data_IF_826031483141
#
_entry.id   IF_826031483141
#
_cell.length_a   1.000
_cell.length_b   1.000
_cell.length_c   1.000
_cell.angle_alpha   90.00
_cell.angle_beta   90.00
_cell.angle_gamma   90.00
#
_symmetry.space_group_name_H-M   'P 1'
#
loop_
_entity.id
_entity.type
_entity.pdbx_description
1 polymer ?
#
# COMPACT_ATOMS: atom_id res chain seq x y z
N UNK A 1 0.49 1.50 -18.31
CA UNK A 1 1.65 1.13 -18.16
C UNK A 1 1.49 2.22 -16.63
N UNK A 2 1.19 3.08 -16.73
CA UNK A 2 1.22 3.93 -15.39
C UNK A 2 0.67 3.25 -13.86
N UNK A 3 -0.65 1.99 -14.22
CA UNK A 3 -0.94 1.29 -13.11
C UNK A 3 0.68 -0.01 -12.72
N UNK A 4 1.21 -0.03 -13.78
CA UNK A 4 2.33 -1.09 -13.19
C UNK A 4 3.33 -0.56 -12.43
N UNK A 5 3.59 0.89 -12.86
CA UNK A 5 4.42 1.33 -12.55
C UNK A 5 3.93 1.96 -11.19
N UNK A 6 2.72 1.99 -10.57
CA UNK A 6 2.26 2.25 -9.31
C UNK A 6 2.47 0.25 -8.34
N UNK A 7 2.04 -0.28 -9.03
CA UNK A 7 2.16 -2.09 -8.35
C UNK A 7 3.28 -1.94 -8.22
N UNK A 8 4.45 -1.05 -9.05
CA UNK A 8 5.76 -1.33 -8.04
C UNK A 8 5.89 -1.32 -6.81
N UNK A 9 5.27 -0.56 -5.86
CA UNK A 9 5.22 -0.31 -4.72
C UNK A 9 4.51 -0.80 -3.89
N UNK A 10 3.42 -2.23 -4.48
CA UNK A 10 2.58 -3.05 -3.36
C UNK A 10 3.43 -3.52 -2.62
N UNK A 11 2.23 -3.70 -1.05
CA UNK A 11 3.24 -4.49 -0.16
C UNK A 11 2.91 -5.96 -0.67
N UNK A 12 2.19 -6.57 -1.59
CA UNK A 12 2.75 -7.85 -1.98
C UNK A 12 3.57 -7.77 -2.97
N UNK A 13 5.07 -8.92 -2.42
CA UNK A 13 5.94 -9.20 -3.52
C UNK A 13 5.43 -9.75 -4.80
N UNK A 14 4.34 -10.50 -4.78
CA UNK A 14 3.53 -10.96 -6.16
C UNK A 14 3.43 -10.24 -7.22
N UNK A 15 2.66 -8.78 -6.41
CA UNK A 15 2.25 -7.95 -7.01
C UNK A 15 3.40 -7.10 -7.82
N UNK A 16 4.07 -6.81 -7.18
CA UNK A 16 5.41 -5.72 -7.21
C UNK A 16 5.81 -7.04 -8.75
N UNK A 17 6.18 -7.97 -8.31
CA UNK A 17 6.78 -9.08 -9.40
C UNK A 17 6.01 -9.49 -11.05
N UNK A 18 5.01 -9.21 -10.61
CA UNK A 18 4.06 -9.35 -12.00
C UNK A 18 3.68 -7.63 -12.51
N UNK A 19 3.81 -7.24 -11.54
CA UNK A 19 3.89 -5.80 -12.39
C UNK A 19 5.26 -5.45 -13.04
N UNK A 20 6.36 -5.72 -12.37
CA UNK A 20 7.44 -5.74 -13.32
C UNK A 20 7.38 -6.46 -14.31
N UNK A 21 6.95 -7.90 -14.11
CA UNK A 21 7.03 -8.50 -15.52
C UNK A 21 6.05 -8.20 -16.64
N UNK A 22 4.89 -7.63 -16.59
CA UNK A 22 3.92 -6.89 -17.19
C UNK A 22 4.87 -5.99 -18.18
N UNK A 23 5.48 -4.66 -17.06
CA UNK A 23 6.15 -3.83 -17.57
C UNK A 23 7.23 -4.34 -18.96
N UNK A 24 8.27 -5.54 -18.98
CA UNK A 24 8.69 -6.57 -19.30
C UNK A 24 8.27 -6.62 -20.72
N UNK A 25 6.84 -7.22 -20.79
CA UNK A 25 5.72 -7.57 -21.80
C UNK A 25 5.34 -6.49 -22.41
N UNK A 26 5.21 -5.38 -21.51
CA UNK A 26 5.01 -4.12 -22.90
C UNK A 26 6.11 -3.90 -23.53
N UNK A 27 7.70 -3.59 -22.90
CA UNK A 27 8.56 -3.11 -23.65
C UNK A 27 9.26 -4.15 -24.97
N UNK A 28 8.91 -5.47 -24.90
CA UNK A 28 8.76 -6.41 -26.16
C UNK A 28 8.26 -6.47 -27.26
N UNK A 29 7.10 -5.49 -26.62
CA UNK A 29 5.49 -5.35 -27.54
C UNK A 29 5.74 -4.31 -28.38
N UNK A 30 6.43 -3.28 -27.64
CA UNK A 30 6.43 -1.85 -28.30
C UNK A 30 8.01 -1.34 -27.28
N UNK A 31 9.05 -1.10 -28.04
CA UNK A 31 10.45 -1.34 -27.40
C UNK A 31 10.28 0.52 -26.81
N UNK A 32 9.59 1.35 -26.29
CA UNK A 32 9.59 2.69 -25.99
C UNK A 32 9.90 2.64 -24.41
N UNK A 33 11.40 2.75 -24.09
CA UNK A 33 11.73 3.47 -22.79
C UNK A 33 11.73 4.91 -22.08
N UNK A 34 11.19 6.16 -22.80
CA UNK A 34 11.66 7.11 -23.36
C UNK A 34 10.27 7.88 -21.63
N UNK A 35 9.84 7.51 -21.02
CA UNK A 35 9.27 7.88 -19.94
C UNK A 35 10.06 7.56 -18.45
N UNK A 36 10.84 8.86 -18.10
CA UNK A 36 11.56 8.54 -16.81
C UNK A 36 11.18 8.09 -15.10
N UNK A 37 9.82 8.37 -15.11
CA UNK A 37 8.82 7.79 -14.32
C UNK A 37 9.37 6.21 -14.69
N UNK A 38 9.29 5.41 -15.78
CA UNK A 38 9.64 3.98 -15.96
C UNK A 38 10.69 3.83 -15.48
N UNK A 39 11.64 4.38 -15.79
CA UNK A 39 13.14 4.09 -15.27
C UNK A 39 13.53 4.56 -14.17
N UNK A 40 13.09 5.89 -13.51
CA UNK A 40 13.35 5.72 -12.08
C UNK A 40 12.54 4.43 -11.16
N UNK A 41 11.57 4.25 -11.37
CA UNK A 41 10.97 3.32 -10.53
C UNK A 41 11.61 1.59 -10.99
N UNK A 42 11.85 1.04 -11.98
CA UNK A 42 12.65 0.03 -12.16
C UNK A 42 13.69 0.06 -11.69
N UNK A 43 14.60 1.43 -11.70
CA UNK A 43 15.79 1.59 -10.96
C UNK A 43 15.41 1.36 -9.30
N UNK A 44 14.46 1.79 -8.53
CA UNK A 44 14.17 1.48 -7.35
C UNK A 44 13.82 -0.43 -7.39
N UNK A 45 13.20 -0.78 -7.86
CA UNK A 45 12.88 -2.13 -7.94
C UNK A 45 13.46 -3.11 -8.09
N UNK A 46 14.66 -2.85 -8.42
CA UNK A 46 16.42 -3.06 -8.02
C UNK A 46 16.89 -3.49 -7.12
N UNK A 47 16.97 -2.73 -5.68
CA UNK A 47 16.78 -2.81 -4.45
C UNK A 47 15.34 -3.34 -3.80
N UNK A 48 14.48 -4.08 -4.54
CA UNK A 48 13.47 -4.74 -3.99
C UNK A 48 14.42 -6.44 -2.86
N UNK A 49 13.47 -6.25 -1.85
CA UNK A 49 13.52 -7.44 -1.12
C UNK A 49 13.65 -9.03 -1.66
N UNK A 50 12.66 -8.75 -2.59
CA UNK A 50 11.99 -10.00 -3.29
C UNK A 50 13.33 -10.10 -4.47
N UNK A 51 13.93 -11.58 -4.90
CA UNK A 51 14.78 -11.67 -5.94
C UNK A 51 13.80 -11.59 -7.26
N UNK A 52 12.80 -12.14 -6.80
CA UNK A 52 12.01 -11.98 -8.43
C UNK A 52 11.48 -10.85 -8.74
N UNK A 53 11.27 -9.73 -7.77
CA UNK A 53 11.06 -8.32 -8.29
C UNK A 53 12.36 -7.83 -9.01
N UNK A 54 13.39 -8.09 -8.22
CA UNK A 54 14.95 -7.59 -8.61
C UNK A 54 15.22 -8.66 -10.24
N UNK A 55 14.49 -9.29 -10.35
CA UNK A 55 15.30 -9.93 -11.56
C UNK A 55 14.24 -9.59 -12.82
N UNK A 56 13.14 -10.01 -12.22
CA UNK A 56 12.48 -8.75 -13.67
C UNK A 56 12.65 -7.21 -13.35
N UNK A 57 12.81 -6.61 -12.83
CA UNK A 57 12.87 -5.19 -12.87
C UNK A 57 14.41 -5.19 -14.07
N UNK A 58 15.09 -5.81 -13.69
CA UNK A 58 16.73 -6.34 -14.33
C UNK A 58 16.78 -6.02 -15.88
N UNK A 59 15.61 -7.34 -16.09
CA UNK A 59 15.24 -7.51 -17.47
C UNK A 59 14.65 -6.78 -18.34
N UNK A 60 13.73 -6.00 -17.83
CA UNK A 60 13.37 -4.64 -18.21
C UNK A 60 13.99 -3.55 -18.36
N UNK A 61 14.77 -3.15 -17.77
CA UNK A 61 15.97 -2.24 -18.04
C UNK A 61 17.01 -3.13 -19.12
N UNK A 62 17.42 -4.14 -19.24
CA UNK A 62 17.74 -4.47 -20.06
C UNK A 62 17.26 -4.43 -21.81
N UNK A 63 15.66 -4.71 -21.87
CA UNK A 63 14.86 -4.24 -22.71
C UNK A 63 15.31 -2.66 -23.24
N UNK A 64 15.11 -1.80 -22.40
CA UNK A 64 15.28 -0.16 -22.41
C UNK A 64 16.60 -0.29 -22.90
N UNK A 65 17.50 -1.15 -23.40
CA UNK A 65 18.80 -0.53 -23.27
C UNK A 65 20.07 -0.40 -22.21
N UNK A 66 19.81 -0.75 -20.90
CA UNK A 66 20.81 -0.38 -19.89
C UNK A 66 21.43 -1.62 -19.32
N UNK A 67 22.60 -1.46 -19.33
CA UNK A 67 23.18 -2.85 -18.58
C UNK A 67 23.06 -2.18 -17.14
N UNK A 68 22.12 -3.92 -15.90
CA UNK A 68 22.52 -3.31 -15.02
C UNK A 68 23.74 -4.30 -14.44
N UNK A 69 24.38 -3.62 -13.84
CA UNK A 69 25.46 -3.79 -13.29
C UNK A 69 25.71 -4.43 -11.72
N UNK A 70 25.32 -5.79 -11.51
CA UNK A 70 25.03 -6.34 -10.30
C UNK A 70 26.41 -5.83 -9.65
N UNK A 71 25.74 -4.97 -8.62
CA UNK A 71 27.16 -4.36 -7.45
C UNK A 71 27.95 -5.27 -6.55
N UNK A 72 29.04 -5.47 -6.51
CA UNK A 72 29.53 -6.04 -6.07
C UNK A 72 30.05 -6.18 -4.31
N UNK A 73 28.83 -6.56 -3.87
CA UNK A 73 28.89 -6.85 -2.19
C UNK A 73 29.86 -8.11 -1.90
N UNK A 74 31.02 -7.73 -1.72
CA UNK A 74 32.13 -7.95 -1.34
C UNK A 74 32.72 -7.66 -0.59
N UNK A 75 32.32 -6.38 0.09
CA UNK A 75 32.14 -5.74 1.18
C UNK A 75 30.90 -5.47 1.78
N UNK A 76 30.72 -5.32 2.83
CA UNK A 76 29.78 -5.16 3.69
C UNK A 76 29.02 -3.61 3.65
N UNK A 77 28.03 -3.66 2.66
CA UNK A 77 27.45 -2.43 2.26
C UNK A 77 26.77 -2.24 3.99
N UNK A 78 27.31 -1.00 4.67
CA UNK A 78 27.37 -0.96 6.00
C UNK A 78 26.66 0.51 6.19
N UNK A 79 25.68 0.82 6.86
CA UNK A 79 24.87 1.95 6.87
C UNK A 79 24.18 2.54 6.08
N UNK A 80 24.61 2.71 4.64
CA UNK A 80 23.57 3.58 4.00
C UNK A 80 22.58 2.29 3.02
N UNK A 81 21.72 2.08 2.92
CA UNK A 81 20.98 0.59 2.32
C UNK A 81 21.14 0.69 1.46
N UNK A 82 21.38 -0.06 0.08
CA UNK A 82 21.70 0.15 -1.38
C UNK A 82 20.32 0.66 -2.20
N UNK A 83 19.36 1.57 -1.65
CA UNK A 83 18.32 2.61 -2.30
C UNK A 83 18.90 3.75 -1.37
N UNK A 84 18.72 4.78 -2.12
CA UNK A 84 18.37 6.06 -1.08
C UNK A 84 16.81 5.86 -0.78
N UNK A 85 16.71 6.36 0.40
CA UNK A 85 15.26 6.04 1.29
C UNK A 85 14.14 6.94 0.52
N UNK A 86 14.53 7.28 -0.36
CA UNK A 86 13.58 8.32 -1.14
C UNK A 86 13.05 7.57 -2.92
N UNK A 87 13.19 5.78 -2.68
CA UNK A 87 12.15 5.52 -3.50
C UNK A 87 10.85 5.07 -3.26
N UNK A 88 10.22 6.25 -2.92
CA UNK A 88 8.57 6.16 -3.24
C UNK A 88 8.27 7.51 -3.83
N UNK A 89 7.55 7.21 -4.85
CA UNK A 89 7.15 8.10 -5.17
C UNK A 89 5.96 8.87 -4.53
N UNK A 90 6.24 10.17 -4.57
CA UNK A 90 5.05 11.14 -2.96
C UNK A 90 4.00 10.69 -3.34
N UNK A 91 3.26 10.07 -1.91
CA UNK A 91 2.37 9.14 -1.63
C UNK A 91 1.32 10.55 -1.98
N UNK A 92 0.28 9.78 -2.55
CA UNK A 92 -0.81 10.63 -3.26
C UNK A 92 -1.32 12.03 -2.13
N UNK A 93 -1.20 12.72 -2.63
CA UNK A 93 -1.75 14.19 -1.71
C UNK A 93 -2.78 13.78 -0.51
N UNK A 94 -2.03 14.02 0.49
CA UNK A 94 -3.14 13.09 1.57
C UNK A 94 -4.42 14.36 1.43
N UNK A 95 -5.11 13.02 1.80
CA UNK A 95 -6.79 13.58 1.11
C UNK A 95 -7.34 15.04 2.63
N UNK A 96 -6.91 16.50 2.11
CA UNK A 96 -7.63 17.22 2.69
C UNK A 96 -7.75 16.65 4.18
N UNK A 97 -7.86 17.51 5.03
CA UNK A 97 -8.25 16.99 6.38
C UNK A 97 -9.19 17.34 6.39
N UNK A 98 -10.58 16.43 6.34
CA UNK A 98 -11.91 16.46 6.51
C UNK A 98 -11.96 16.88 7.64
N UNK A 99 -12.65 17.98 8.57
CA UNK A 99 -12.99 18.81 9.22
C UNK A 99 -14.27 17.32 9.80
N UNK A 100 -13.55 17.26 11.33
CA UNK A 100 -14.38 16.32 12.38
C UNK A 100 -15.41 15.32 11.76
N UNK A 101 -14.96 14.08 12.06
CA UNK A 101 -16.13 12.71 11.71
C UNK A 101 -17.31 13.08 12.63
N UNK A 102 -18.16 13.77 12.57
CA UNK A 102 -19.72 13.86 12.76
C UNK A 102 -20.06 12.94 12.74
N UNK A 103 -20.65 11.88 13.48
CA UNK A 103 -20.97 10.44 13.33
C UNK A 103 -22.55 10.92 13.34
N UNK A 104 -22.63 10.64 11.69
CA UNK A 104 -23.89 10.64 11.57
C UNK A 104 -25.06 9.53 12.40
N UNK A 105 -25.56 10.34 13.27
CA UNK A 105 -26.60 9.70 14.33
C UNK A 105 -28.04 9.53 13.32
N UNK A 106 -28.51 8.92 12.95
CA UNK A 106 -30.00 9.19 12.23
C UNK A 106 -30.79 9.45 13.52
N UNK A 107 -31.61 10.40 13.17
CA UNK A 107 -32.82 10.70 14.53
C UNK A 107 -33.55 9.52 14.97
N UNK A 108 -33.75 8.86 14.02
CA UNK A 108 -34.59 7.93 14.66
C UNK A 108 -34.59 6.84 15.92
N UNK A 109 -33.23 7.21 16.17
CA UNK A 109 -32.70 6.17 18.38
C UNK A 109 -33.03 7.12 19.19
N UNK A 110 -33.28 8.80 18.71
CA UNK A 110 -33.26 9.54 20.27
C UNK A 110 -35.14 9.65 20.39
N UNK A 111 -35.67 9.48 20.00
CA UNK A 111 -37.20 9.32 20.13
C UNK A 111 -37.50 7.99 21.37
N UNK A 112 -36.73 7.20 21.15
CA UNK A 112 -36.82 5.80 22.32
C UNK A 112 -35.87 6.25 23.55
N UNK A 113 -35.47 7.27 23.99
CA UNK A 113 -34.67 7.38 25.17
C UNK A 113 -35.83 8.49 25.58
N UNK A 114 -36.87 9.08 24.93
CA UNK A 114 -37.35 9.83 26.10
C UNK A 114 -38.98 9.40 26.51
N UNK A 115 -39.09 8.50 25.63
CA UNK A 115 -40.45 7.59 26.56
C UNK A 115 -40.00 6.55 27.58
N UNK A 116 -38.54 6.13 27.67
CA UNK A 116 -37.95 5.39 28.89
C UNK A 116 -37.87 6.35 29.96
N UNK A 117 -38.01 7.47 29.87
CA UNK A 117 -37.87 8.32 31.29
C UNK A 117 -39.09 8.74 32.33
N UNK A 118 -40.43 8.12 31.97
CA UNK A 118 -41.52 7.92 32.97
C UNK A 118 -41.64 6.86 33.17
N UNK A 119 -41.21 5.74 33.79
CA UNK A 119 -41.45 5.04 34.44
C UNK A 119 -40.05 4.91 35.74
N UNK A 120 -40.21 6.05 36.23
CA UNK A 120 -39.38 5.71 37.53
C UNK A 120 -40.40 5.23 38.48
N UNK A 121 -40.07 4.02 39.02
CA UNK A 121 -40.63 3.50 39.77
C UNK A 121 -39.70 2.03 40.42
N UNK A 122 -39.22 2.24 41.18
CA UNK A 122 -39.06 1.12 42.76
C UNK A 122 -39.10 -0.73 41.91
N UNK A 123 -37.90 -1.57 42.09
CA UNK A 123 -38.21 -2.24 43.02
C UNK A 123 -36.79 -3.27 42.21
N UNK A 124 -35.57 -3.78 42.30
CA UNK A 124 -34.60 -5.01 42.05
C UNK A 124 -35.06 -6.21 42.97
N UNK A 125 -36.12 -6.38 44.35
CA UNK A 125 -36.26 -7.33 45.28
C UNK A 125 -35.95 -8.60 44.45
N UNK A 126 -36.81 -8.89 43.83
CA UNK A 126 -37.12 -10.32 42.93
C UNK A 126 -36.03 -10.92 42.07
N UNK A 127 -34.61 -10.46 42.38
CA UNK A 127 -33.74 -11.62 41.57
C UNK A 127 -32.76 -13.04 41.97
N UNK A 128 -32.95 -13.37 43.40
CA UNK A 128 -32.39 -13.97 44.02
C UNK A 128 -33.54 -15.12 44.48
N UNK A 129 -34.50 -15.78 44.23
CA UNK A 129 -34.95 -16.92 44.14
C UNK A 129 -35.23 -17.91 43.23
N UNK A 130 -34.41 -18.25 42.21
CA UNK A 130 -34.51 -19.47 41.55
C UNK A 130 -33.48 -20.01 41.77
N UNK A 131 -33.14 -20.66 42.83
CA UNK A 131 -32.06 -21.91 43.36
C UNK A 131 -32.92 -22.65 44.89
N UNK A 132 -33.92 -23.08 44.01
CA UNK A 132 -33.64 -24.71 44.62
C UNK A 132 -34.77 -25.44 43.42
#
# INVERSE_FOLDING_TARGET
MCAFIYALNDADERVRAKAADEIGDQLRKNNCCCSPQLTAALTCALGDCDKKVVREATQALELCGYEVVEGCCDKPCCHTGCAPSGCSPSAAPAPAPTSDPKAYFPSRFQDQKQSRRRLSGNSLSNLFGLID
#
